data_IF_643424581780
#
_entry.id   IF_643424581780
#
_cell.length_a   1.000
_cell.length_b   1.000
_cell.length_c   1.000
_cell.angle_alpha   90.00
_cell.angle_beta   90.00
_cell.angle_gamma   90.00
#
_symmetry.space_group_name_H-M   'P 1'
#
loop_
_entity.id
_entity.type
_entity.pdbx_description
1 polymer ?
#
# COMPACT_ATOMS: atom_id res chain seq x y z
N UNK A 1 0.60 -12.22 -15.50
CA UNK A 1 0.07 -11.47 -14.15
C UNK A 1 0.96 -11.85 -12.91
N UNK A 2 1.43 -10.99 -12.18
CA UNK A 2 2.13 -11.30 -10.93
C UNK A 2 1.00 -10.99 -9.77
N UNK A 3 1.41 -11.35 -8.50
CA UNK A 3 0.65 -11.15 -6.93
C UNK A 3 0.81 -9.93 -7.12
N UNK A 4 1.42 -9.09 -7.25
CA UNK A 4 1.01 -7.47 -6.49
C UNK A 4 -0.46 -7.25 -7.38
N UNK A 5 -0.41 -7.68 -8.90
CA UNK A 5 -1.37 -6.85 -9.78
C UNK A 5 -2.37 -7.72 -9.68
N UNK A 6 -2.02 -9.03 -9.24
CA UNK A 6 -3.35 -9.64 -8.77
C UNK A 6 -4.26 -8.78 -7.73
N UNK A 7 -3.57 -9.04 -7.09
CA UNK A 7 -4.43 -8.25 -5.22
C UNK A 7 -4.60 -7.20 -5.65
N UNK A 8 -4.02 -6.08 -6.35
CA UNK A 8 -4.10 -4.67 -6.77
C UNK A 8 -5.15 -4.54 -7.53
N UNK A 9 -5.34 -5.42 -8.48
CA UNK A 9 -7.08 -5.63 -9.61
C UNK A 9 -7.97 -5.79 -8.65
N UNK A 10 -7.91 -6.87 -7.72
CA UNK A 10 -9.12 -7.35 -6.69
C UNK A 10 -9.36 -5.74 -5.29
N UNK A 11 -8.19 -5.23 -5.12
CA UNK A 11 -8.90 -4.08 -4.35
C UNK A 11 -9.29 -2.76 -4.90
N UNK A 12 -8.39 -2.43 -6.37
CA UNK A 12 -9.29 -1.68 -7.20
C UNK A 12 -10.69 -1.37 -7.86
N UNK A 13 -11.21 -2.72 -7.91
CA UNK A 13 -12.51 -3.31 -8.13
C UNK A 13 -13.08 -3.09 -6.94
N UNK A 14 -13.01 -3.44 -5.40
CA UNK A 14 -13.38 -2.79 -4.18
C UNK A 14 -13.48 -1.78 -3.98
N UNK A 15 -12.76 -0.74 -4.60
CA UNK A 15 -12.80 0.44 -3.82
C UNK A 15 -13.73 1.68 -5.15
N UNK A 16 -14.51 0.91 -6.51
CA UNK A 16 -15.11 1.26 -7.35
C UNK A 16 -15.97 2.21 -5.98
N UNK A 17 -16.46 3.33 -6.71
CA UNK A 17 -17.49 3.75 -5.89
C UNK A 17 -17.32 4.64 -4.39
N UNK A 18 -16.05 4.57 -4.36
CA UNK A 18 -15.99 4.97 -2.66
C UNK A 18 -16.02 6.48 -2.99
N UNK A 19 -17.08 6.73 -1.96
CA UNK A 19 -17.17 8.73 -1.65
C UNK A 19 -16.58 8.93 -0.21
N UNK A 20 -16.67 10.31 -0.18
CA UNK A 20 -16.34 10.68 1.03
C UNK A 20 -16.72 10.28 2.52
N UNK A 21 -17.98 10.27 2.62
CA UNK A 21 -18.91 9.78 3.51
C UNK A 21 -18.04 8.18 4.06
N UNK A 22 -17.93 7.52 2.74
CA UNK A 22 -17.42 6.03 3.59
C UNK A 22 -15.73 6.61 3.54
N UNK A 23 -15.23 6.71 3.24
CA UNK A 23 -13.84 7.21 3.12
C UNK A 23 -13.54 7.66 4.81
N UNK A 24 -14.58 8.55 5.73
CA UNK A 24 -14.08 9.20 6.00
C UNK A 24 -14.96 8.60 7.71
N UNK A 25 -15.78 7.55 7.21
CA UNK A 25 -16.50 6.61 8.65
C UNK A 25 -14.96 6.02 9.32
N UNK A 26 -15.66 5.77 10.72
CA UNK A 26 -14.84 5.08 11.59
C UNK A 26 -15.90 4.23 12.86
N UNK A 27 -15.81 3.23 12.21
CA UNK A 27 -16.72 2.09 12.64
C UNK A 27 -16.50 2.05 14.36
N UNK A 28 -15.35 2.44 14.67
CA UNK A 28 -14.70 2.23 15.97
C UNK A 28 -13.95 3.65 16.26
N UNK A 29 -13.65 4.04 17.87
CA UNK A 29 -12.95 4.68 18.56
C UNK A 29 -10.77 4.98 17.62
N UNK A 30 -10.84 3.85 17.34
CA UNK A 30 -9.49 3.78 16.58
C UNK A 30 -9.31 4.37 15.42
N UNK A 31 -8.93 5.79 14.88
CA UNK A 31 -8.87 6.14 13.75
C UNK A 31 -8.36 5.21 12.88
N UNK A 32 -7.67 4.32 13.16
CA UNK A 32 -6.48 3.15 11.97
C UNK A 32 -7.32 2.22 11.22
N UNK A 33 -8.53 2.19 11.67
CA UNK A 33 -10.26 1.35 11.55
C UNK A 33 -10.83 2.42 10.73
N UNK A 34 -10.08 2.73 9.56
CA UNK A 34 -10.49 3.35 8.51
C UNK A 34 -10.15 3.54 7.20
N UNK A 35 -10.85 3.43 5.69
CA UNK A 35 -10.27 3.72 4.84
C UNK A 35 -9.47 5.21 4.18
N UNK A 36 -10.05 6.01 5.26
CA UNK A 36 -9.11 7.37 5.03
C UNK A 36 -7.11 6.88 5.55
N UNK A 37 -7.35 5.87 6.78
CA UNK A 37 -6.13 5.27 7.23
C UNK A 37 -5.37 4.58 6.15
N UNK A 38 -5.94 3.61 5.85
CA UNK A 38 -5.81 2.09 5.51
C UNK A 38 -5.41 3.01 3.95
N UNK A 39 -6.24 3.47 3.11
CA UNK A 39 -5.25 3.49 1.81
C UNK A 39 -4.13 4.30 1.88
N UNK A 40 -3.81 5.60 2.98
CA UNK A 40 -2.86 6.39 3.55
C UNK A 40 -1.75 5.44 4.06
N UNK A 41 -1.96 4.74 4.66
CA UNK A 41 -1.07 3.21 4.91
C UNK A 41 -0.84 2.51 3.69
N UNK A 42 -1.72 2.03 3.30
CA UNK A 42 -0.78 1.48 1.50
C UNK A 42 0.06 2.60 0.53
N UNK A 43 -0.81 3.82 0.71
CA UNK A 43 0.51 4.26 -0.25
C UNK A 43 1.87 4.65 0.21
N UNK A 44 1.91 4.41 1.92
CA UNK A 44 3.19 4.98 2.62
C UNK A 44 3.60 3.63 2.47
N UNK A 45 3.36 2.50 2.24
CA UNK A 45 4.11 1.23 2.49
C UNK A 45 4.43 1.02 1.13
N UNK A 46 3.97 1.71 -0.07
CA UNK A 46 4.39 1.12 -1.60
C UNK A 46 5.21 2.09 -1.89
N UNK A 47 5.87 3.69 -1.29
CA UNK A 47 6.08 4.44 -1.68
C UNK A 47 7.25 5.13 -0.87
N UNK A 48 7.38 4.45 0.40
CA UNK A 48 8.59 4.74 1.25
C UNK A 48 10.03 4.76 0.75
N UNK A 49 10.70 5.91 1.06
CA UNK A 49 11.81 6.15 0.39
C UNK A 49 12.83 4.88 0.57
N UNK A 50 12.84 4.06 1.40
CA UNK A 50 13.46 3.27 2.16
C UNK A 50 13.11 1.74 0.90
N UNK A 51 12.45 1.85 0.18
CA UNK A 51 11.98 1.12 -0.63
C UNK A 51 12.79 0.98 -1.91
N UNK A 52 13.20 1.67 -2.23
CA UNK A 52 14.33 1.85 -3.66
C UNK A 52 15.89 2.00 -3.02
N UNK A 53 16.03 2.43 -1.64
CA UNK A 53 17.09 2.44 -1.22
C UNK A 53 17.74 1.18 -0.95
N UNK A 54 16.99 0.30 0.21
CA UNK A 54 16.76 -1.71 0.37
C UNK A 54 17.13 -2.36 -0.68
N UNK A 55 16.49 -1.42 -1.88
CA UNK A 55 16.70 -2.79 -2.87
C UNK A 55 18.00 -2.11 -4.41
N UNK A 56 18.57 -1.39 -3.51
CA UNK A 56 20.04 -0.86 -4.52
C UNK A 56 19.54 -0.16 -5.75
N UNK A 57 18.08 0.79 -5.46
CA UNK A 57 17.51 1.49 -6.97
C UNK A 57 17.05 3.16 -5.97
N UNK A 58 16.93 4.19 -6.75
CA UNK A 58 16.08 5.61 -6.29
C UNK A 58 15.22 5.14 -5.40
N UNK A 59 15.23 6.58 -4.89
CA UNK A 59 14.20 6.17 -3.76
C UNK A 59 12.64 7.05 -4.50
N UNK A 60 12.08 6.86 -4.27
CA UNK A 60 10.24 7.48 -5.12
C UNK A 60 10.87 9.06 -4.71
N UNK A 61 10.68 9.75 -6.11
CA UNK A 61 11.14 11.08 -6.28
C UNK A 61 10.40 12.11 -5.63
N UNK A 62 8.49 12.06 -5.81
CA UNK A 62 7.79 12.84 -4.99
C UNK A 62 7.17 13.35 -3.77
N UNK A 63 8.17 12.18 -2.87
CA UNK A 63 7.28 12.06 -1.60
C UNK A 63 5.49 11.67 -1.51
N UNK A 64 5.58 11.01 -2.18
CA UNK A 64 4.15 10.50 -2.04
C UNK A 64 4.02 9.76 -0.69
N UNK A 65 5.03 9.13 -0.10
CA UNK A 65 4.45 8.42 1.11
C UNK A 65 4.31 9.46 2.18
N UNK A 66 4.59 10.24 2.68
CA UNK A 66 4.32 11.89 3.37
C UNK A 66 3.09 12.86 2.98
N UNK A 67 2.17 12.65 1.94
CA UNK A 67 1.62 12.90 1.46
C UNK A 67 -0.08 13.08 2.11
N UNK A 68 -0.90 13.70 2.21
CA UNK A 68 -2.22 13.43 2.88
C UNK A 68 -3.03 14.04 1.74
N UNK A 69 -4.04 12.92 1.92
CA UNK A 69 -5.28 13.39 0.78
C UNK A 69 -6.46 13.79 1.63
N UNK A 70 -6.64 14.54 0.74
CA UNK A 70 -7.89 16.01 1.59
C UNK A 70 -9.20 15.06 1.33
N UNK A 71 -10.18 13.83 0.28
CA UNK A 71 -10.65 13.54 0.24
C UNK A 71 -9.98 11.82 -0.27
N UNK A 72 -11.39 10.82 -1.12
CA UNK A 72 -11.30 10.04 -1.15
C UNK A 72 -10.56 9.93 -2.33
N UNK A 73 -11.15 10.68 -3.87
CA UNK A 73 -10.35 11.25 -5.10
C UNK A 73 -8.69 11.05 -4.77
N UNK A 74 -8.57 12.35 -4.07
CA UNK A 74 -6.87 12.57 -3.79
C UNK A 74 -6.23 11.11 -3.24
N UNK A 75 -6.98 10.59 -1.99
CA UNK A 75 -6.67 9.20 -1.38
C UNK A 75 -6.15 8.16 -2.17
N UNK A 76 -7.75 7.63 -3.17
CA UNK A 76 -7.18 7.09 -4.50
C UNK A 76 -6.19 7.44 -5.37
N UNK A 77 -5.81 8.35 -5.93
CA UNK A 77 -4.78 8.67 -6.69
C UNK A 77 -3.74 8.87 -6.52
N UNK A 78 -3.34 9.12 -4.96
CA UNK A 78 -2.52 9.07 -4.30
C UNK A 78 -2.28 7.48 -4.50
N UNK A 79 -2.72 6.98 -3.65
CA UNK A 79 -2.46 5.47 -3.63
C UNK A 79 -2.12 4.66 -5.09
N UNK A 80 -2.68 4.80 -6.18
CA UNK A 80 -2.56 4.58 -7.63
C UNK A 80 -1.05 5.03 -7.78
N UNK A 81 -1.11 5.90 -7.67
CA UNK A 81 0.61 6.87 -8.00
C UNK A 81 1.67 5.86 -7.40
N UNK A 82 1.14 5.54 -5.79
CA UNK A 82 2.14 4.53 -5.15
C UNK A 82 2.68 3.60 -5.78
N UNK A 83 1.30 2.55 -6.14
CA UNK A 83 1.33 1.44 -6.58
C UNK A 83 1.90 1.28 -8.69
N UNK A 84 2.01 2.54 -8.59
CA UNK A 84 2.49 2.52 -10.63
C UNK A 84 4.40 2.38 -10.44
N UNK A 85 4.58 3.41 -8.89
CA UNK A 85 6.04 3.66 -8.89
C UNK A 85 6.53 1.96 -8.07
N UNK A 86 5.66 1.22 -7.08
CA UNK A 86 6.18 0.46 -6.86
C UNK A 86 6.16 -1.26 -8.19
N UNK A 87 5.28 -0.59 -8.79
CA UNK A 87 5.33 -1.51 -9.84
C UNK A 87 6.89 -1.37 -10.67
N UNK A 88 7.02 -0.27 -11.06
CA UNK A 88 8.14 0.00 -11.58
C UNK A 88 10.08 -0.26 -11.60
N UNK A 89 9.48 -0.02 -9.67
CA UNK A 89 10.17 -0.62 -8.91
C UNK A 89 10.57 -1.56 -9.22
N UNK A 90 9.88 -2.92 -9.00
CA UNK A 90 9.74 -4.29 -9.15
C UNK A 90 10.62 -4.67 -10.82
N UNK A 91 9.70 -4.15 -11.38
CA UNK A 91 10.20 -4.61 -13.23
C UNK A 91 11.90 -3.97 -13.12
N UNK A 92 12.50 -3.28 -12.25
CA UNK A 92 13.85 -2.79 -12.71
C UNK A 92 15.13 -3.59 -12.01
N UNK A 93 14.33 -4.71 -10.80
CA UNK A 93 14.71 -5.97 -10.69
C UNK A 93 14.84 -7.03 -11.02
N UNK A 94 15.98 -7.88 -11.05
CA UNK A 94 16.63 -8.95 -11.72
C UNK A 94 16.87 -9.93 -9.93
N UNK A 95 17.46 -11.03 -10.70
CA UNK A 95 17.41 -12.14 -9.73
C UNK A 95 18.50 -12.10 -8.58
N UNK A 96 19.63 -11.38 -9.17
CA UNK A 96 21.22 -11.10 -8.29
C UNK A 96 20.44 -9.81 -7.57
N UNK A 97 19.47 -8.51 -7.74
CA UNK A 97 18.85 -7.80 -6.81
C UNK A 97 18.36 -8.33 -5.69
N UNK A 98 17.46 -9.11 -6.15
CA UNK A 98 16.40 -9.90 -4.67
C UNK A 98 16.99 -10.75 -4.19
N UNK A 99 18.47 -11.27 -4.36
CA UNK A 99 18.96 -12.50 -3.84
C UNK A 99 20.10 -11.62 -2.76
N UNK A 100 20.33 -10.41 -3.19
CA UNK A 100 21.20 -9.52 -2.47
C UNK A 100 20.46 -8.97 -1.49
N UNK A 101 21.68 -9.16 -0.03
CA UNK A 101 21.28 -8.83 1.43
C UNK A 101 21.01 -7.15 1.32
N UNK A 102 19.82 -6.73 2.57
CA UNK A 102 19.60 -5.62 2.34
C UNK A 102 20.67 -4.45 2.55
N UNK A 103 22.07 -4.92 3.26
CA UNK A 103 23.27 -4.04 4.11
C UNK A 103 22.50 -3.66 4.95
N UNK A 104 23.90 -2.85 5.44
CA UNK A 104 23.55 -1.85 7.10
C UNK A 104 22.80 -0.94 7.28
N UNK A 105 22.35 -0.09 6.12
CA UNK A 105 20.98 0.54 5.52
C UNK A 105 19.49 0.22 6.28
N UNK A 106 19.78 -1.20 6.48
CA UNK A 106 17.81 -1.73 6.42
C UNK A 106 18.45 -1.96 8.22
N UNK A 107 19.26 -1.64 8.98
CA UNK A 107 19.40 -2.08 10.29
C UNK A 107 19.20 -3.54 10.86
N UNK A 108 18.52 -3.60 11.86
CA UNK A 108 17.95 -5.35 12.37
C UNK A 108 18.07 -6.01 10.38
N UNK A 109 17.47 -5.68 9.53
CA UNK A 109 17.63 -6.65 8.34
C UNK A 109 18.03 -6.94 7.69
N UNK A 110 19.45 -6.13 7.71
CA UNK A 110 20.84 -6.04 7.18
C UNK A 110 20.54 -7.29 6.47
N UNK A 111 20.59 -8.26 7.31
CA UNK A 111 21.04 -9.55 6.87
C UNK A 111 20.15 -10.55 5.74
N UNK A 112 18.63 -10.26 5.71
CA UNK A 112 17.71 -10.14 5.06
C UNK A 112 17.97 -10.05 3.42
N UNK A 113 17.23 -10.79 2.90
CA UNK A 113 17.60 -10.37 1.15
C UNK A 113 16.38 -9.44 0.36
N UNK A 114 16.79 -9.24 -0.36
CA UNK A 114 16.18 -7.73 -1.57
C UNK A 114 14.07 -9.08 -1.81
N UNK A 115 14.46 -9.74 -2.04
CA UNK A 115 13.36 -10.95 -2.15
C UNK A 115 12.38 -11.09 -0.97
N UNK A 116 13.29 -11.72 0.58
CA UNK A 116 12.39 -11.51 1.49
C UNK A 116 11.69 -10.14 2.32
N UNK A 117 12.25 -8.71 1.52
CA UNK A 117 11.93 -7.40 1.90
C UNK A 117 10.35 -7.62 0.63
N UNK A 118 10.83 -7.69 -0.53
CA UNK A 118 9.38 -7.92 -1.35
C UNK A 118 8.38 -8.81 -0.74
N UNK A 119 8.59 -9.71 -0.73
CA UNK A 119 7.51 -10.70 0.07
C UNK A 119 6.84 -9.91 1.28
N UNK A 120 7.69 -9.41 2.04
CA UNK A 120 6.93 -8.59 3.24
C UNK A 120 5.97 -7.60 2.46
N UNK A 121 5.95 -6.77 1.62
CA UNK A 121 5.50 -5.63 0.71
C UNK A 121 4.25 -6.50 0.57
N UNK A 122 4.47 -7.15 -0.30
CA UNK A 122 3.40 -8.29 -0.65
C UNK A 122 2.18 -9.03 0.81
N UNK A 123 2.88 -9.36 1.19
CA UNK A 123 1.96 -9.63 2.44
C UNK A 123 1.16 -8.40 3.49
N UNK A 124 2.05 -7.41 3.52
CA UNK A 124 1.48 -5.53 3.88
C UNK A 124 0.04 -5.66 3.11
N UNK A 125 0.72 -5.56 1.59
CA UNK A 125 -0.81 -5.26 0.83
C UNK A 125 -1.80 -6.06 0.56
N UNK A 126 -1.52 -7.23 0.53
CA UNK A 126 -2.82 -8.39 1.12
C UNK A 126 -3.65 -8.14 2.15
N UNK A 127 -2.77 -7.71 3.81
CA UNK A 127 -3.42 -7.82 4.56
C UNK A 127 -4.32 -6.26 4.70
N UNK A 128 -3.64 -5.49 4.13
CA UNK A 128 -4.66 -4.59 4.33
C UNK A 128 -5.69 -3.84 3.20
N UNK A 129 -5.08 -4.17 1.97
CA UNK A 129 -6.21 -4.33 0.75
C UNK A 129 -7.84 -5.45 1.33
N UNK A 130 -7.48 -6.36 1.51
CA UNK A 130 -8.54 -7.23 2.47
C UNK A 130 -9.38 -6.57 3.42
N UNK A 131 -8.81 -5.44 4.64
CA UNK A 131 -9.15 -4.93 5.76
C UNK A 131 -10.20 -3.62 5.06
N UNK A 132 -9.68 -2.94 3.69
CA UNK A 132 -9.91 -2.18 3.29
C UNK A 132 -11.27 -2.49 2.56
N UNK A 133 -11.14 -3.32 1.59
CA UNK A 133 -12.58 -4.53 1.13
C UNK A 133 -13.59 -4.55 2.77
N UNK A 134 -13.25 -5.30 3.60
CA UNK A 134 -13.60 -5.60 4.84
C UNK A 134 -14.95 -4.55 5.46
N UNK A 135 -13.88 -3.19 5.26
CA UNK A 135 -14.35 -1.80 5.83
C UNK A 135 -15.81 -1.23 4.74
N UNK A 136 -15.58 -1.64 3.55
CA UNK A 136 -16.72 -1.09 2.87
C UNK A 136 -17.69 -2.13 3.03
N UNK A 137 -17.75 -3.17 3.12
CA UNK A 137 -18.51 -3.99 4.01
C UNK A 137 -19.28 -3.66 4.79
N UNK A 138 -18.61 -3.80 6.20
CA UNK A 138 -19.13 -2.95 7.51
C UNK A 138 -19.75 -1.51 7.11
N UNK A 139 -19.67 -0.73 5.85
CA UNK A 139 -19.90 0.60 5.67
C UNK A 139 -21.38 0.63 4.79
N UNK A 140 -21.64 -0.63 4.03
CA UNK A 140 -22.75 -0.86 3.59
C UNK A 140 -24.02 -1.26 4.40
N UNK A 141 -23.20 -2.02 5.44
CA UNK A 141 -24.41 -3.07 6.40
C UNK A 141 -24.80 -1.80 7.02
N UNK A 142 -23.84 -1.07 7.66
CA UNK A 142 -24.39 -0.14 8.71
C UNK A 142 -25.29 0.65 8.10
N UNK A 143 -25.43 1.24 6.88
CA UNK A 143 -26.69 1.82 6.54
C UNK A 143 -27.92 1.21 5.83
N UNK A 144 -28.01 -0.12 6.39
CA UNK A 144 -29.09 -0.91 5.89
C UNK A 144 -29.87 -0.95 7.49
N UNK A 145 -29.32 -0.87 8.17
CA UNK A 145 -29.33 -1.06 10.25
C UNK A 145 -30.08 0.69 10.22
N UNK A 146 -29.61 1.36 9.95
CA UNK A 146 -30.14 2.77 9.82
C UNK A 146 -31.39 3.39 9.49
#
# INVERSE_FOLDING_TARGET
>A
MGLFDHVWDRFWRRMDGLDDKEWRWTPTADPRISLRWRLGHIRRLLSEERNGAWLGRPAEPTGLAGRKAADAAASLAGTQAAFTWWRELMASLDDEALNTPLGEAAGYFAGATGRSFVLHIADELIHHTAESALLRDLFAGSRVRA
#
